data_IF_565029253249
#
_entry.id   IF_565029253249
#
_cell.length_a   1.000
_cell.length_b   1.000
_cell.length_c   1.000
_cell.angle_alpha   90.00
_cell.angle_beta   90.00
_cell.angle_gamma   90.00
#
_symmetry.space_group_name_H-M   'P 1'
#
loop_
_entity.id
_entity.type
_entity.pdbx_description
1 polymer ?
#
# COMPACT_ATOMS: atom_id res chain seq x y z
N UNK A 1 25.67 -24.45 3.15
CA UNK A 1 25.39 -23.38 4.14
C UNK A 1 25.97 -22.11 3.77
N UNK A 2 26.96 -21.98 2.87
CA UNK A 2 26.75 -20.26 2.71
C UNK A 2 26.19 -19.71 1.38
N UNK A 3 25.46 -20.74 0.72
CA UNK A 3 25.00 -20.15 -0.51
C UNK A 3 23.35 -19.97 0.39
N UNK A 4 22.63 -20.39 1.14
CA UNK A 4 21.32 -20.29 2.05
C UNK A 4 21.42 -18.99 2.50
N UNK A 5 22.24 -18.78 3.05
CA UNK A 5 22.34 -17.60 3.90
C UNK A 5 22.46 -16.68 3.09
N UNK A 6 23.42 -16.89 1.74
CA UNK A 6 23.14 -15.60 0.87
C UNK A 6 21.85 -15.26 0.52
N UNK A 7 20.67 -16.13 0.16
CA UNK A 7 19.59 -16.58 -0.57
C UNK A 7 18.64 -15.57 0.70
N UNK A 8 18.86 -16.16 2.05
CA UNK A 8 18.23 -14.98 2.98
C UNK A 8 18.29 -13.67 3.51
N UNK A 9 18.98 -13.69 2.95
CA UNK A 9 19.86 -12.22 3.11
C UNK A 9 19.12 -11.31 1.45
N UNK A 10 19.42 -11.88 0.84
CA UNK A 10 18.73 -11.39 -0.34
C UNK A 10 17.40 -11.28 -0.21
N UNK A 11 16.45 -12.30 0.61
CA UNK A 11 15.24 -12.07 0.54
C UNK A 11 14.55 -10.84 1.41
N UNK A 12 15.56 -10.93 3.03
CA UNK A 12 15.56 -9.79 3.28
C UNK A 12 15.30 -8.26 3.01
N UNK A 13 16.54 -8.11 2.23
CA UNK A 13 16.66 -6.84 1.39
C UNK A 13 15.46 -6.38 0.46
N UNK A 14 15.30 -7.76 -0.31
CA UNK A 14 14.14 -7.18 -1.08
C UNK A 14 12.96 -7.16 -0.52
N UNK A 15 12.63 -7.29 0.70
CA UNK A 15 10.96 -7.33 1.55
C UNK A 15 11.80 -6.06 1.97
N UNK A 16 12.52 -5.70 2.61
CA UNK A 16 12.83 -4.37 2.86
C UNK A 16 12.35 -3.27 2.03
N UNK A 17 13.02 -3.47 0.67
CA UNK A 17 12.95 -3.03 -0.33
C UNK A 17 11.37 -2.19 -1.00
N UNK A 18 10.57 -3.61 -0.49
CA UNK A 18 9.18 -3.54 -1.60
C UNK A 18 8.51 -2.87 -0.04
N UNK A 19 8.46 -3.26 1.02
CA UNK A 19 7.91 -2.01 1.95
C UNK A 19 8.23 -1.13 1.67
N UNK A 20 9.31 -0.37 1.78
CA UNK A 20 9.78 1.40 1.13
C UNK A 20 9.03 1.36 -0.31
N UNK A 21 8.60 0.91 -1.23
CA UNK A 21 8.38 1.05 -2.37
C UNK A 21 6.80 0.70 -2.40
N UNK A 22 6.27 0.44 -1.27
CA UNK A 22 4.81 0.12 -1.20
C UNK A 22 4.26 1.58 -0.36
N UNK A 23 5.35 1.87 0.81
CA UNK A 23 4.80 3.11 1.71
C UNK A 23 4.95 4.23 0.73
N UNK A 24 5.73 4.41 -0.41
CA UNK A 24 5.71 5.74 -1.38
C UNK A 24 4.39 5.67 -2.10
N UNK A 25 4.54 4.39 -2.83
CA UNK A 25 3.08 4.66 -3.34
C UNK A 25 1.40 4.94 -2.76
N UNK A 26 1.84 3.98 -1.35
CA UNK A 26 0.76 4.64 -0.50
C UNK A 26 0.47 6.40 -0.34
N UNK A 27 1.47 6.97 -0.08
CA UNK A 27 1.12 8.62 0.51
C UNK A 27 1.39 9.19 -0.93
N UNK A 28 1.76 8.65 -2.03
CA UNK A 28 1.35 9.38 -3.57
C UNK A 28 0.20 9.36 -3.98
N UNK A 29 -0.92 7.69 -3.64
CA UNK A 29 -2.12 7.76 -3.29
C UNK A 29 -3.09 8.89 -2.51
N UNK A 30 -2.52 8.56 -1.34
CA UNK A 30 -3.17 9.79 -0.24
C UNK A 30 -3.22 11.19 -0.79
N UNK A 31 -2.33 11.80 -1.74
CA UNK A 31 -2.02 12.78 -1.81
C UNK A 31 -2.93 13.17 -2.92
N UNK A 32 -2.95 12.38 -4.32
CA UNK A 32 -3.90 12.14 -4.98
C UNK A 32 -5.33 11.90 -4.85
N UNK A 33 -6.28 10.96 -3.75
CA UNK A 33 -7.20 10.98 -3.38
C UNK A 33 -7.62 12.44 -2.55
N UNK A 34 -6.36 12.93 -1.72
CA UNK A 34 -7.36 14.53 -1.06
C UNK A 34 -7.55 15.20 -2.16
N UNK A 35 -6.72 15.38 -3.10
CA UNK A 35 -6.62 16.86 -4.35
C UNK A 35 -7.65 16.96 -5.16
N UNK A 36 -7.84 15.52 -5.31
CA UNK A 36 -9.50 15.00 -5.76
C UNK A 36 -10.78 15.14 -4.87
N UNK A 37 -10.71 15.00 -3.73
CA UNK A 37 -11.63 14.89 -3.01
C UNK A 37 -11.56 16.44 -2.52
N UNK A 38 -11.05 17.41 -2.24
CA UNK A 38 -10.95 18.83 -2.55
C UNK A 38 -11.68 19.45 -3.67
N UNK A 39 -11.12 19.03 -4.80
CA UNK A 39 -11.66 19.32 -6.03
C UNK A 39 -13.60 18.99 -6.35
N UNK A 40 -13.81 18.12 -5.94
CA UNK A 40 -14.87 17.40 -6.29
C UNK A 40 -16.06 17.73 -5.39
N UNK A 41 -15.79 17.92 -3.63
CA UNK A 41 -16.55 18.12 -3.01
C UNK A 41 -16.36 19.40 -2.44
N UNK A 42 -15.91 20.32 -2.84
CA UNK A 42 -15.65 21.75 -2.72
C UNK A 42 -16.76 21.98 -1.87
N UNK A 43 -18.05 22.25 -1.49
CA UNK A 43 -19.10 22.49 -0.35
C UNK A 43 -19.69 21.92 -0.02
N UNK A 44 -19.71 20.58 0.24
CA UNK A 44 -20.95 19.81 0.87
C UNK A 44 -20.03 19.11 2.11
N UNK A 45 -19.01 18.47 1.71
CA UNK A 45 -18.69 17.60 2.69
C UNK A 45 -17.15 17.47 3.25
N UNK A 46 -17.13 17.28 4.41
CA UNK A 46 -15.52 17.41 5.15
C UNK A 46 -14.88 16.13 4.53
N UNK A 47 -13.73 16.95 3.60
CA UNK A 47 -12.81 16.09 2.53
C UNK A 47 -12.02 15.14 3.81
N UNK A 48 -11.58 15.55 4.85
CA UNK A 48 -10.74 14.49 5.70
C UNK A 48 -11.42 13.29 6.19
N UNK A 49 -13.02 13.29 6.24
CA UNK A 49 -13.58 11.77 6.46
C UNK A 49 -14.00 11.14 4.86
N UNK A 50 -13.78 11.91 3.65
CA UNK A 50 -13.30 10.97 2.17
C UNK A 50 -11.88 11.00 2.25
N UNK A 51 -11.30 11.23 2.34
CA UNK A 51 -9.63 10.42 2.10
C UNK A 51 -9.05 9.29 3.52
N UNK A 52 -9.86 10.15 4.96
CA UNK A 52 -9.74 8.58 5.53
C UNK A 52 -10.33 7.44 5.06
N UNK A 53 -11.32 7.37 4.50
CA UNK A 53 -11.63 6.34 3.72
C UNK A 53 -10.97 5.34 3.19
N UNK A 54 -10.86 6.44 1.99
CA UNK A 54 -10.10 5.95 1.11
C UNK A 54 -8.59 5.56 1.56
N UNK A 55 -8.18 5.72 2.15
CA UNK A 55 -6.77 5.55 2.84
C UNK A 55 -7.06 4.16 3.96
N UNK A 56 -8.08 3.88 4.45
CA UNK A 56 -8.77 2.47 4.88
C UNK A 56 -8.80 1.70 3.65
N UNK A 57 -9.56 2.06 3.08
CA UNK A 57 -9.73 0.90 1.42
C UNK A 57 -8.79 0.65 0.81
N UNK A 58 -7.78 1.51 0.51
CA UNK A 58 -6.45 1.21 0.01
C UNK A 58 -5.81 0.68 0.82
N UNK A 59 -5.53 0.34 2.23
CA UNK A 59 -4.92 -0.13 3.48
C UNK A 59 -5.47 -1.33 2.83
N UNK A 60 -6.31 -1.97 3.27
CA UNK A 60 -7.39 -3.37 3.24
C UNK A 60 -7.37 -3.99 1.93
N UNK A 61 -6.89 -3.04 0.90
CA UNK A 61 -6.71 -3.90 -0.66
C UNK A 61 -5.29 -4.25 -0.85
N UNK A 62 -4.45 -3.66 -0.05
CA UNK A 62 -2.85 -3.90 -0.02
C UNK A 62 -3.03 -4.76 0.78
N UNK A 63 -3.26 -5.43 1.85
CA UNK A 63 -3.13 -6.13 2.74
C UNK A 63 -4.01 -7.63 2.45
N UNK A 64 -5.19 -7.22 1.68
CA UNK A 64 -6.17 -8.72 1.01
C UNK A 64 -5.46 -9.01 -0.35
N UNK A 65 -5.03 -8.15 -0.96
CA UNK A 65 -4.23 -8.84 -2.20
C UNK A 65 -2.67 -9.38 -1.66
N UNK A 66 -2.26 -8.93 -0.46
CA UNK A 66 -1.04 -9.81 0.23
C UNK A 66 -1.32 -11.15 0.43
N UNK A 67 -2.40 -11.62 0.84
CA UNK A 67 -2.61 -13.05 1.60
C UNK A 67 -3.24 -13.49 0.48
N UNK A 68 -3.57 -13.39 -0.27
CA UNK A 68 -4.51 -14.21 -1.74
C UNK A 68 -3.54 -14.76 -2.39
N UNK A 69 -2.07 -14.36 -2.42
CA UNK A 69 -1.05 -15.41 -2.96
C UNK A 69 -0.89 -16.70 -2.56
N UNK A 70 -1.08 -16.93 -1.13
CA UNK A 70 -1.49 -18.42 -0.62
C UNK A 70 -2.10 -19.43 -1.12
N UNK A 71 -2.99 -19.16 -2.21
CA UNK A 71 -4.39 -19.96 -2.88
C UNK A 71 -3.44 -19.84 -4.15
N UNK A 72 -3.31 -19.26 -4.38
CA UNK A 72 -2.82 -20.03 -5.70
C UNK A 72 -1.66 -20.59 -6.18
N UNK A 73 -1.19 -22.01 -5.14
CA UNK A 73 -0.62 -23.08 -5.80
C UNK A 73 -1.14 -24.04 -5.63
N UNK A 74 -1.17 -24.83 -6.72
CA UNK A 74 -1.13 -25.70 -7.15
C UNK A 74 0.14 -26.69 -6.89
#
# INVERSE_FOLDING_TARGET
MKGMVGSLVGLIIGLVIGIVMSIIFFVITLFIVKASADIVFAENISTDMAVLSAAIITVGSMLGGAGMRRGAID
#
